data_IF_799496217112
#
_entry.id   IF_799496217112
#
_cell.length_a   1.000
_cell.length_b   1.000
_cell.length_c   1.000
_cell.angle_alpha   90.00
_cell.angle_beta   90.00
_cell.angle_gamma   90.00
#
_symmetry.space_group_name_H-M   'P 1'
#
loop_
_entity.id
_entity.type
_entity.pdbx_description
1 polymer ?
#
# COMPACT_ATOMS: atom_id res chain seq x y z
N UNK A 1 25.18 6.10 8.23
CA UNK A 1 23.82 4.79 8.18
C UNK A 1 22.69 5.43 7.52
N UNK A 2 22.41 6.66 7.65
CA UNK A 2 20.50 7.15 6.72
C UNK A 2 20.66 6.63 5.50
N UNK A 3 21.91 6.46 4.72
CA UNK A 3 21.83 6.29 3.11
C UNK A 3 21.76 4.81 3.27
N UNK A 4 22.19 4.23 4.29
CA UNK A 4 22.34 2.47 4.04
C UNK A 4 20.87 2.56 4.25
N UNK A 5 19.86 2.65 5.29
CA UNK A 5 18.96 2.23 5.28
C UNK A 5 18.24 2.31 4.15
N UNK A 6 17.82 3.58 3.40
CA UNK A 6 17.22 4.39 2.64
C UNK A 6 17.53 3.08 1.41
N UNK A 7 18.85 2.72 1.33
CA UNK A 7 19.06 1.96 0.18
C UNK A 7 18.73 0.25 0.44
N UNK A 8 18.93 0.04 1.57
CA UNK A 8 18.75 -1.41 1.46
C UNK A 8 17.26 -2.11 2.04
N UNK A 9 16.52 -1.03 2.52
CA UNK A 9 15.53 -1.34 3.50
C UNK A 9 14.44 -0.07 3.12
N UNK A 10 13.70 -0.46 1.67
CA UNK A 10 12.88 0.72 1.19
C UNK A 10 11.50 0.47 1.42
N UNK A 11 11.21 -1.05 1.66
CA UNK A 11 9.68 -1.11 1.99
C UNK A 11 9.83 -1.36 3.12
N UNK A 12 10.48 -1.04 4.49
CA UNK A 12 9.92 -1.24 5.33
C UNK A 12 9.97 0.41 6.07
N UNK A 13 10.98 1.11 5.25
CA UNK A 13 10.60 2.47 5.59
C UNK A 13 9.42 3.01 4.95
N UNK A 14 8.66 2.80 3.74
CA UNK A 14 7.43 2.80 3.22
C UNK A 14 6.46 2.38 4.49
N UNK A 15 6.67 1.48 4.72
CA UNK A 15 5.55 0.89 6.02
C UNK A 15 5.55 1.68 7.06
N UNK A 16 7.32 2.25 7.62
CA UNK A 16 7.02 2.79 8.65
C UNK A 16 6.13 4.32 8.63
N UNK A 17 6.75 4.73 7.12
CA UNK A 17 6.28 5.97 6.97
C UNK A 17 4.36 5.70 7.03
N UNK A 18 3.61 4.84 6.35
CA UNK A 18 2.18 4.92 6.20
C UNK A 18 2.08 4.83 7.67
N UNK A 19 2.47 4.03 8.41
CA UNK A 19 1.93 3.55 9.90
C UNK A 19 1.91 5.19 10.67
N UNK A 20 2.94 6.02 10.66
CA UNK A 20 3.02 7.25 10.96
C UNK A 20 1.97 8.90 10.12
N UNK A 21 1.26 8.10 9.50
CA UNK A 21 0.44 8.77 8.33
C UNK A 21 0.84 9.54 7.24
N UNK A 22 2.30 9.51 7.05
CA UNK A 22 3.24 10.11 6.24
C UNK A 22 2.90 9.54 5.01
N UNK A 23 1.42 9.67 4.16
CA UNK A 23 1.62 8.85 2.85
C UNK A 23 2.63 9.21 1.75
N UNK A 24 2.79 10.55 1.60
CA UNK A 24 3.13 11.28 0.91
C UNK A 24 4.67 10.58 0.65
N UNK A 25 5.30 10.59 1.89
CA UNK A 25 6.98 10.20 2.06
C UNK A 25 6.96 8.47 1.67
N UNK A 26 5.83 7.70 2.11
CA UNK A 26 5.53 6.26 2.33
C UNK A 26 5.62 6.04 0.55
N UNK A 27 4.69 6.66 -0.34
CA UNK A 27 4.81 6.88 -1.77
C UNK A 27 6.28 6.72 -2.45
N UNK A 28 6.96 7.66 -1.80
CA UNK A 28 8.19 7.70 -2.49
C UNK A 28 9.18 6.72 -1.78
N UNK A 29 9.61 5.84 -0.92
CA UNK A 29 9.69 5.09 -0.84
C UNK A 29 9.29 3.60 -1.06
N UNK A 30 8.23 3.64 -1.65
CA UNK A 30 7.47 2.26 -2.43
C UNK A 30 7.93 2.61 -3.70
N UNK A 31 7.83 3.50 -4.33
CA UNK A 31 8.89 4.16 -6.30
C UNK A 31 10.13 3.72 -6.17
N UNK A 32 10.96 3.54 -4.68
CA UNK A 32 11.99 3.28 -4.67
C UNK A 32 12.44 1.91 -4.10
N UNK A 33 11.74 0.89 -3.98
CA UNK A 33 11.32 -0.71 -3.83
C UNK A 33 11.46 -1.01 -4.91
N UNK A 34 9.90 -0.44 -5.80
CA UNK A 34 9.73 -0.31 -7.21
C UNK A 34 10.74 -0.67 -7.93
N UNK A 35 11.73 0.18 -7.82
CA UNK A 35 13.21 0.58 -8.93
C UNK A 35 14.25 -0.34 -8.64
N UNK A 36 13.95 -0.98 -7.17
CA UNK A 36 14.93 -1.86 -6.88
C UNK A 36 14.47 -3.37 -7.52
N UNK A 37 13.18 -3.31 -7.06
CA UNK A 37 12.97 -4.57 -7.96
C UNK A 37 13.34 -4.81 -9.24
N UNK A 38 12.98 -3.65 -9.95
CA UNK A 38 13.41 -3.60 -11.41
C UNK A 38 14.46 -3.79 -11.33
N UNK A 39 15.51 -3.67 -11.22
CA UNK A 39 16.89 -3.47 -11.19
C UNK A 39 17.23 -5.21 -10.90
N UNK A 40 16.61 -5.51 -9.50
CA UNK A 40 16.94 -7.07 -9.40
C UNK A 40 16.22 -7.87 -10.28
N UNK A 41 15.15 -7.49 -10.62
CA UNK A 41 14.17 -9.03 -11.66
C UNK A 41 15.31 -8.89 -12.99
N UNK A 42 15.53 -7.89 -13.76
CA UNK A 42 16.67 -7.92 -15.04
C UNK A 42 18.01 -8.22 -14.71
N UNK A 43 18.60 -8.58 -13.34
CA UNK A 43 19.57 -8.98 -13.27
C UNK A 43 19.74 -10.64 -13.22
N UNK A 44 18.27 -11.34 -12.75
CA UNK A 44 18.32 -12.56 -12.41
C UNK A 44 18.36 -13.24 -13.66
N UNK A 45 18.52 -14.24 -14.38
CA UNK A 45 18.66 -15.42 -15.35
C UNK A 45 17.45 -16.09 -15.62
N UNK A 46 17.09 -15.93 -16.84
CA UNK A 46 15.29 -16.32 -16.82
C UNK A 46 15.28 -17.71 -16.38
N UNK A 47 16.30 -18.43 -16.68
CA UNK A 47 15.76 -19.87 -16.06
C UNK A 47 15.82 -20.27 -14.58
N UNK A 48 16.31 -19.43 -13.82
CA UNK A 48 16.95 -19.26 -12.61
C UNK A 48 15.14 -18.85 -11.62
N UNK A 49 13.76 -20.13 -12.06
CA UNK A 49 12.73 -19.63 -11.99
C UNK A 49 12.66 -19.42 -10.60
N UNK A 50 12.80 -20.28 -9.40
CA UNK A 50 12.54 -20.13 -7.96
C UNK A 50 13.01 -18.81 -7.52
N UNK A 51 14.20 -18.23 -7.83
CA UNK A 51 14.47 -16.86 -7.35
C UNK A 51 13.57 -15.68 -8.23
N UNK A 52 12.91 -16.16 -9.73
CA UNK A 52 11.69 -15.27 -10.05
C UNK A 52 10.70 -15.18 -9.52
N UNK A 53 10.30 -16.73 -8.80
CA UNK A 53 9.16 -16.80 -8.03
C UNK A 53 9.18 -16.11 -6.89
N UNK A 54 10.51 -16.15 -6.17
CA UNK A 54 10.50 -15.30 -4.77
C UNK A 54 11.00 -13.67 -4.80
N UNK A 55 10.94 -13.45 -5.66
CA UNK A 55 10.94 -11.87 -5.99
C UNK A 55 9.50 -11.25 -6.48
N UNK A 56 8.75 -12.01 -7.23
CA UNK A 56 7.23 -11.84 -7.61
C UNK A 56 6.64 -12.02 -6.59
N UNK A 57 6.75 -12.82 -5.36
CA UNK A 57 5.96 -12.73 -4.30
C UNK A 57 6.29 -11.65 -3.42
N UNK A 58 7.54 -10.93 -3.52
CA UNK A 58 7.66 -9.26 -2.95
C UNK A 58 6.93 -8.14 -3.44
N UNK A 59 6.76 -8.51 -4.58
CA UNK A 59 5.87 -7.55 -5.74
C UNK A 59 4.59 -7.08 -5.14
N UNK A 60 4.06 -8.47 -4.48
CA UNK A 60 2.52 -8.09 -3.93
C UNK A 60 2.16 -6.72 -3.02
N UNK A 61 3.23 -6.91 -1.98
CA UNK A 61 2.88 -5.95 -0.86
C UNK A 61 3.79 -4.53 -0.67
N UNK A 62 4.02 -4.71 -2.28
CA UNK A 62 5.05 -3.18 -2.44
C UNK A 62 3.67 -2.70 -3.27
N UNK A 63 3.03 -3.40 -4.04
CA UNK A 63 2.00 -2.60 -4.72
C UNK A 63 0.59 -2.23 -4.29
N UNK A 64 0.29 -3.66 -2.92
CA UNK A 64 -0.66 -2.87 -2.01
C UNK A 64 -0.59 -2.05 -1.15
N UNK A 65 0.69 -1.43 -0.67
CA UNK A 65 1.21 -0.32 0.49
C UNK A 65 1.10 0.84 -0.93
N UNK A 66 1.41 0.85 -2.25
CA UNK A 66 1.20 1.70 -2.74
C UNK A 66 -0.14 2.17 -3.07
N UNK A 67 -1.10 1.61 -3.49
CA UNK A 67 -2.83 1.39 -3.42
C UNK A 67 -3.12 1.60 -1.71
N UNK A 68 -2.88 1.65 -0.90
CA UNK A 68 -3.13 1.84 0.42
C UNK A 68 -2.87 3.48 0.45
N UNK A 69 -1.55 3.90 0.27
CA UNK A 69 -0.92 5.25 -0.20
C UNK A 69 -1.76 6.47 -0.52
N UNK A 70 -2.00 5.88 -1.51
CA UNK A 70 -2.58 6.35 -3.15
C UNK A 70 -4.60 6.75 -2.58
N UNK A 71 -4.73 5.93 -1.70
CA UNK A 71 -5.99 6.02 -0.85
C UNK A 71 -5.96 7.02 -0.19
N UNK A 72 -5.16 6.97 0.83
CA UNK A 72 -5.35 7.62 2.02
C UNK A 72 -4.93 9.16 2.06
N UNK A 73 -4.20 9.29 0.85
CA UNK A 73 -3.76 10.19 0.44
C UNK A 73 -4.81 11.60 -0.30
N UNK A 74 -5.69 10.78 -0.96
CA UNK A 74 -6.56 10.83 -1.82
C UNK A 74 -8.10 11.26 -0.94
N UNK A 75 -8.28 10.68 0.10
CA UNK A 75 -9.43 11.08 1.24
C UNK A 75 -9.03 12.09 2.24
N UNK A 76 -7.80 12.27 2.40
CA UNK A 76 -7.49 13.34 3.19
C UNK A 76 -7.50 15.09 2.53
N UNK A 77 -7.06 15.09 0.86
CA UNK A 77 -7.52 15.84 0.43
C UNK A 77 -9.14 16.46 -0.21
N UNK A 78 -10.02 15.19 0.00
CA UNK A 78 -11.24 15.51 -0.11
C UNK A 78 -11.32 16.01 1.31
N UNK A 79 -11.43 15.81 2.26
CA UNK A 79 -11.88 16.64 3.93
C UNK A 79 -11.44 18.21 3.43
N UNK A 80 -10.47 18.12 2.90
CA UNK A 80 -10.20 19.79 3.01
C UNK A 80 -10.62 20.75 1.79
N UNK A 81 -11.26 20.33 0.69
CA UNK A 81 -12.19 21.12 -0.09
C UNK A 81 -13.55 21.74 0.14
N UNK A 82 -12.96 22.95 0.85
CA UNK A 82 -14.07 24.03 1.53
C UNK A 82 -15.32 23.53 0.53
N UNK A 83 -16.19 23.74 0.73
CA UNK A 83 -17.57 23.50 0.02
C UNK A 83 -18.10 24.82 0.10
N UNK A 84 -17.55 25.75 -1.03
CA UNK A 84 -18.37 26.69 -1.13
C UNK A 84 -19.17 26.68 -2.70
N UNK A 85 -20.43 26.12 -1.76
CA UNK A 85 -21.53 26.37 -3.26
C UNK A 85 -22.05 24.89 -3.01
N UNK A 86 -23.56 24.71 -2.83
CA UNK A 86 -24.57 23.99 -2.92
C UNK A 86 -24.36 22.50 -3.06
N UNK A 87 -25.00 21.59 -2.04
CA UNK A 87 -25.71 20.67 -2.09
C UNK A 87 -24.84 19.38 -2.90
N UNK A 88 -24.75 18.61 -2.78
CA UNK A 88 -24.80 16.98 -2.80
C UNK A 88 -24.64 16.05 -1.66
N UNK A 89 -24.88 15.85 -0.67
CA UNK A 89 -24.56 13.99 0.17
C UNK A 89 -23.57 13.33 -0.90
N UNK A 90 -22.98 13.76 -2.04
CA UNK A 90 -22.36 12.51 -2.83
C UNK A 90 -20.84 12.21 -2.56
N UNK A 91 -20.21 13.30 -1.47
CA UNK A 91 -18.62 12.77 -1.44
C UNK A 91 -18.57 11.70 -0.90
N UNK A 92 -19.14 11.12 0.64
CA UNK A 92 -19.21 9.70 1.19
C UNK A 92 -19.35 8.51 0.26
N UNK A 93 -20.57 8.31 -0.37
CA UNK A 93 -20.91 7.65 -1.07
C UNK A 93 -19.52 7.16 -2.31
N UNK A 94 -18.91 8.38 -2.84
CA UNK A 94 -17.20 8.43 -3.50
C UNK A 94 -15.94 7.68 -2.87
N UNK A 95 -15.74 7.78 -1.36
CA UNK A 95 -14.88 7.33 -0.50
C UNK A 95 -15.07 5.91 -0.49
N UNK A 96 -16.80 5.59 0.08
CA UNK A 96 -16.73 4.15 0.64
C UNK A 96 -16.52 3.16 -0.77
N UNK A 97 -17.29 3.82 -2.29
CA UNK A 97 -17.13 3.32 -3.19
C UNK A 97 -15.83 3.06 -3.58
N UNK A 98 -15.20 3.69 -3.57
CA UNK A 98 -13.30 3.46 -3.95
C UNK A 98 -13.00 2.43 -2.85
N UNK A 99 -13.20 2.71 -1.27
CA UNK A 99 -12.62 1.57 0.11
C UNK A 99 -13.35 -0.09 -0.51
N UNK A 100 -14.72 -0.03 -1.50
CA UNK A 100 -14.78 -1.74 -1.10
C UNK A 100 -14.64 -1.59 -2.67
N UNK A 101 -14.34 -0.66 -3.92
CA UNK A 101 -13.04 -1.63 -5.09
C UNK A 101 -11.63 -1.77 -4.83
N UNK A 102 -10.96 -1.11 -3.42
CA UNK A 102 -9.47 -0.98 -2.66
C UNK A 102 -9.89 -2.90 -2.45
N UNK A 103 -10.76 -3.07 -1.75
CA UNK A 103 -10.79 -4.24 -1.08
C UNK A 103 -11.32 -5.45 -1.82
N UNK A 104 -12.23 -5.36 -2.90
CA UNK A 104 -12.53 -6.50 -3.84
C UNK A 104 -11.28 -6.69 -4.75
N UNK A 105 -10.48 -5.65 -5.01
CA UNK A 105 -8.98 -5.71 -5.66
C UNK A 105 -7.93 -6.78 -4.69
N UNK A 106 -7.97 -5.92 -3.63
CA UNK A 106 -7.33 -7.17 -2.83
C UNK A 106 -7.51 -8.48 -2.55
N UNK A 107 -9.05 -8.82 -2.39
CA UNK A 107 -10.06 -9.71 -1.71
C UNK A 107 -9.28 -11.00 -3.60
N UNK A 108 -9.66 -10.46 -4.67
CA UNK A 108 -9.19 -11.19 -5.56
C UNK A 108 -7.65 -11.30 -5.98
N UNK A 109 -6.66 -10.57 -5.48
CA UNK A 109 -5.30 -10.63 -5.13
C UNK A 109 -4.53 -11.30 -4.27
N UNK A 110 -5.45 -12.31 -3.26
CA UNK A 110 -5.08 -13.18 -1.93
C UNK A 110 -3.90 -13.93 -2.59
N UNK A 111 -2.58 -14.18 -1.45
CA UNK A 111 -1.99 -14.84 -1.68
C UNK A 111 -2.43 -16.22 -2.05
N UNK A 112 -2.24 -17.47 -2.61
CA UNK A 112 -2.25 -18.63 -3.09
C UNK A 112 -1.96 -19.94 -1.94
N UNK A 113 -3.08 -20.95 -1.65
CA UNK A 113 -2.19 -21.76 -0.38
C UNK A 113 -0.72 -22.48 -0.49
N UNK A 114 -0.59 -22.57 -1.50
CA UNK A 114 1.04 -23.12 -2.36
C UNK A 114 2.12 -22.01 -1.65
N UNK A 115 1.87 -20.75 -1.32
CA UNK A 115 2.81 -19.71 -1.07
C UNK A 115 3.06 -19.91 0.12
N UNK A 116 4.63 -19.42 0.66
CA UNK A 116 4.95 -19.36 2.05
C UNK A 116 4.03 -18.84 3.03
N UNK A 117 3.64 -18.99 4.40
CA UNK A 117 3.32 -18.39 5.07
C UNK A 117 4.10 -17.18 6.12
N UNK A 118 5.25 -16.92 5.77
CA UNK A 118 5.84 -15.88 5.37
C UNK A 118 5.12 -14.18 4.45
N UNK A 119 5.13 -14.80 3.14
CA UNK A 119 4.16 -14.13 2.42
C UNK A 119 2.99 -13.85 2.99
N UNK A 120 2.14 -14.41 3.44
CA UNK A 120 1.07 -14.21 3.90
C UNK A 120 1.16 -13.57 5.04
N UNK A 121 2.30 -13.85 5.76
CA UNK A 121 2.34 -12.25 7.39
C UNK A 121 2.84 -11.20 6.49
N UNK A 122 3.48 -11.21 5.68
CA UNK A 122 3.85 -9.91 4.81
C UNK A 122 2.83 -9.10 4.39
N UNK A 123 1.59 -9.42 3.47
CA UNK A 123 0.64 -9.08 2.82
C UNK A 123 -0.39 -8.63 4.01
N UNK A 124 -0.64 -9.59 4.58
CA UNK A 124 -1.54 -9.63 5.50
C UNK A 124 -0.95 -7.89 6.66
N UNK A 125 0.37 -7.99 7.09
CA UNK A 125 0.91 -6.84 7.85
C UNK A 125 0.97 -5.96 6.76
N UNK A 126 0.60 -5.51 5.57
CA UNK A 126 0.77 -4.33 4.91
C UNK A 126 -0.81 -3.80 4.74
N UNK A 127 -1.86 -4.68 4.24
CA UNK A 127 -3.40 -4.58 4.58
C UNK A 127 -3.28 -3.80 5.85
N UNK A 128 -2.96 -4.13 6.87
CA UNK A 128 -3.30 -3.76 8.65
C UNK A 128 -2.82 -2.62 8.26
N UNK A 129 -1.91 -2.19 7.47
CA UNK A 129 -1.19 -0.87 8.14
C UNK A 129 -1.85 0.51 7.36
N UNK A 130 -2.31 -0.65 6.06
CA UNK A 130 -3.21 0.53 5.04
C UNK A 130 -4.34 0.88 5.44
N UNK A 131 -4.98 0.03 6.04
CA UNK A 131 -6.07 0.33 6.43
C UNK A 131 -6.69 0.97 8.03
N UNK A 132 -5.39 0.82 8.82
CA UNK A 132 -5.12 1.71 9.86
C UNK A 132 -5.95 3.00 9.98
N UNK A 133 -5.33 3.51 8.92
CA UNK A 133 -5.58 5.04 9.01
C UNK A 133 -7.46 5.32 9.04
N UNK A 134 -7.88 4.75 7.86
CA UNK A 134 -9.46 5.03 7.33
C UNK A 134 -10.29 4.00 8.62
N UNK A 135 -9.83 3.09 9.59
CA UNK A 135 -10.72 2.60 10.66
C UNK A 135 -10.79 3.55 11.79
N UNK A 136 -9.36 4.41 11.90
CA UNK A 136 -9.83 5.29 12.95
C UNK A 136 -10.46 6.36 12.82
N UNK A 137 -10.13 6.77 11.38
CA UNK A 137 -11.47 8.26 10.77
C UNK A 137 -12.89 7.60 10.76
N UNK A 138 -13.15 6.32 10.97
CA UNK A 138 -14.55 5.61 11.27
C UNK A 138 -14.63 5.48 12.56
N UNK A 139 -14.33 5.26 13.71
CA UNK A 139 -14.28 5.38 14.78
C UNK A 139 -14.27 6.15 15.61
N UNK A 140 -14.05 7.63 15.28
CA UNK A 140 -14.22 9.00 15.49
C UNK A 140 -15.23 9.90 14.89
N UNK A 141 -16.07 9.43 14.12
CA UNK A 141 -17.29 9.85 13.33
C UNK A 141 -18.18 9.14 14.32
N UNK A 142 -18.40 8.35 14.82
CA UNK A 142 -19.70 7.21 15.53
C UNK A 142 -19.57 7.13 17.09
N UNK A 143 -18.37 8.42 17.88
CA UNK A 143 -18.29 8.57 19.28
C UNK A 143 -19.33 10.44 19.41
#
# INVERSE_FOLDING_TARGET
MRQYVESHFPIELALYSASCNNHARSKVYTEQAMQRFLTQWSSIHPCATQARKQLLLQLQPILELRDGADYNSRVDVNSIGTSNGNGKNSNNSSAVDKLTHLLDKWAISSPSVSDDVSHWSDVTSVRTVALQPTLTQYSNTTS
#
